data_IF_228159240368
#
_entry.id   IF_228159240368
#
_cell.length_a   1.000
_cell.length_b   1.000
_cell.length_c   1.000
_cell.angle_alpha   90.00
_cell.angle_beta   90.00
_cell.angle_gamma   90.00
#
_symmetry.space_group_name_H-M   'P 1'
#
loop_
_entity.id
_entity.type
_entity.pdbx_description
1 polymer ?
#
# COMPACT_ATOMS: atom_id res chain seq x y z
N UNK A 1 -8.20 0.47 -15.33
CA UNK A 1 -6.97 0.64 -15.49
C UNK A 1 -6.47 1.84 -14.62
N UNK A 2 -5.57 2.07 -13.67
CA UNK A 2 -5.07 2.70 -12.30
C UNK A 2 -4.18 3.75 -13.14
N UNK A 3 -3.50 3.61 -14.26
CA UNK A 3 -2.39 4.51 -14.53
C UNK A 3 -1.54 3.73 -15.69
N UNK A 4 -0.45 4.34 -16.29
CA UNK A 4 0.60 3.45 -17.14
C UNK A 4 1.11 2.06 -16.68
N UNK A 5 0.73 0.95 -17.41
CA UNK A 5 1.16 -0.41 -16.76
C UNK A 5 0.40 -0.38 -15.26
N UNK A 6 -0.24 -0.13 -14.76
CA UNK A 6 -1.32 -0.38 -13.91
C UNK A 6 -2.84 -1.02 -13.70
N UNK A 7 -2.81 -1.62 -13.29
CA UNK A 7 -4.73 -2.48 -13.32
C UNK A 7 -5.04 -3.23 -12.08
N UNK A 8 -6.10 -2.72 -11.98
CA UNK A 8 -6.86 -3.53 -10.76
C UNK A 8 -7.61 -4.62 -11.13
N UNK A 9 -7.51 -5.77 -10.30
CA UNK A 9 -8.34 -7.03 -10.54
C UNK A 9 -8.82 -7.58 -10.08
N UNK A 10 -9.98 -7.45 -9.65
CA UNK A 10 -11.22 -8.26 -8.99
C UNK A 10 -11.90 -9.69 -8.85
N UNK A 11 -11.57 -10.27 -8.05
CA UNK A 11 -11.26 -11.91 -7.71
C UNK A 11 -13.01 -12.01 -7.15
N UNK A 12 -13.90 -12.01 -7.84
CA UNK A 12 -14.94 -12.82 -7.03
C UNK A 12 -14.80 -14.09 -6.71
N UNK A 13 -15.94 -14.56 -5.40
CA UNK A 13 -15.66 -15.90 -4.98
C UNK A 13 -16.89 -16.50 -4.41
N UNK A 14 -17.35 -17.57 -3.96
CA UNK A 14 -18.30 -17.77 -2.34
C UNK A 14 -17.85 -18.13 -1.23
N UNK A 15 -17.99 -17.10 -0.19
CA UNK A 15 -17.65 -17.82 1.04
C UNK A 15 -16.64 -16.85 1.19
N UNK A 16 -16.22 -15.89 0.78
CA UNK A 16 -14.70 -14.95 1.32
C UNK A 16 -14.20 -14.54 2.58
N UNK A 17 -15.59 -14.81 3.16
CA UNK A 17 -15.68 -14.21 4.22
C UNK A 17 -14.99 -14.76 5.10
N UNK A 18 -15.25 -16.50 4.91
CA UNK A 18 -14.17 -17.34 6.01
C UNK A 18 -13.21 -17.58 5.74
N UNK A 19 -12.54 -16.28 4.90
CA UNK A 19 -10.93 -16.55 4.98
C UNK A 19 -10.69 -15.26 5.71
N UNK A 20 -11.41 -14.53 6.58
CA UNK A 20 -11.40 -13.59 7.68
C UNK A 20 -9.79 -12.51 7.03
N UNK A 21 -10.03 -12.27 5.97
CA UNK A 21 -8.88 -11.88 5.90
C UNK A 21 -8.89 -10.45 6.26
N UNK A 22 -8.18 -9.19 6.31
CA UNK A 22 -8.33 -8.24 6.85
C UNK A 22 -7.50 -6.76 5.90
N UNK A 23 -7.70 -5.63 5.45
CA UNK A 23 -6.97 -4.58 4.83
C UNK A 23 -5.83 -4.93 5.13
N UNK A 24 -5.06 -4.87 4.76
CA UNK A 24 -3.35 -4.95 4.46
C UNK A 24 -2.66 -6.01 4.59
N UNK A 25 -3.42 -6.97 4.37
CA UNK A 25 -2.90 -8.32 4.04
C UNK A 25 -2.65 -8.48 2.62
N UNK A 26 -1.75 -9.70 2.40
CA UNK A 26 -1.91 -10.09 0.79
C UNK A 26 -2.29 -11.71 0.91
N UNK A 27 -2.20 -12.37 -0.31
CA UNK A 27 -2.34 -13.25 -0.90
C UNK A 27 -1.22 -14.23 -1.89
N UNK A 28 -1.01 -15.28 -1.60
CA UNK A 28 -0.25 -15.64 -2.91
C UNK A 28 -1.39 -16.25 -4.13
N UNK A 29 -1.12 -15.39 -5.20
CA UNK A 29 -2.41 -15.39 -6.48
C UNK A 29 -1.53 -16.63 -7.56
N UNK A 30 -2.31 -18.08 -7.86
CA UNK A 30 -1.65 -18.07 -9.26
C UNK A 30 -3.40 -18.10 -10.02
N UNK A 31 -2.82 -17.75 -11.10
CA UNK A 31 -4.04 -17.25 -12.37
C UNK A 31 -3.76 -18.65 -12.79
N UNK A 32 -4.82 -19.37 -13.16
CA UNK A 32 -4.83 -20.78 -13.93
C UNK A 32 -4.21 -20.67 -15.41
N UNK A 33 -4.60 -19.66 -16.12
CA UNK A 33 -4.05 -19.84 -17.63
C UNK A 33 -2.27 -19.49 -17.30
N UNK A 34 -1.36 -19.19 -16.21
CA UNK A 34 0.09 -19.15 -15.56
C UNK A 34 0.09 -20.19 -14.25
N UNK A 35 -0.24 -21.51 -14.66
CA UNK A 35 0.00 -22.20 -13.56
C UNK A 35 0.64 -22.00 -12.47
N UNK A 36 1.99 -21.83 -13.01
CA UNK A 36 3.64 -22.39 -12.56
C UNK A 36 3.73 -21.18 -11.45
N UNK A 37 3.24 -20.11 -11.44
CA UNK A 37 3.95 -18.83 -11.34
C UNK A 37 2.81 -18.25 -9.47
N UNK A 38 2.97 -17.88 -8.82
CA UNK A 38 2.45 -17.40 -7.22
C UNK A 38 2.81 -15.63 -7.20
N UNK A 39 1.86 -15.35 -7.36
CA UNK A 39 2.43 -13.70 -7.06
C UNK A 39 1.90 -13.38 -5.89
N UNK A 40 2.58 -12.82 -4.87
CA UNK A 40 2.60 -12.14 -3.86
C UNK A 40 1.54 -10.66 -3.82
N UNK A 41 0.29 -10.59 -3.87
CA UNK A 41 -0.10 -9.05 -3.90
C UNK A 41 -0.91 -8.78 -2.76
N UNK A 42 -1.20 -7.69 -2.47
CA UNK A 42 -1.71 -6.87 -1.10
C UNK A 42 -3.11 -6.73 -1.92
N UNK A 43 -4.23 -6.67 -1.08
CA UNK A 43 -5.56 -5.97 -1.08
C UNK A 43 -5.65 -5.34 -1.21
N UNK A 44 -5.87 -4.36 -2.19
CA UNK A 44 -5.65 -2.56 -2.36
C UNK A 44 -7.21 -2.45 -2.22
N UNK A 45 -8.39 -2.61 -1.44
CA UNK A 45 -9.82 -2.53 -1.15
C UNK A 45 -10.02 -3.50 0.08
N UNK A 46 -10.45 -3.01 1.07
CA UNK A 46 -10.90 -3.94 1.82
C UNK A 46 -11.88 -4.66 1.73
N UNK A 47 -11.93 -5.86 2.65
CA UNK A 47 -13.06 -7.54 2.31
C UNK A 47 -14.04 -6.64 2.64
N UNK A 48 -14.89 -7.43 1.27
CA UNK A 48 -16.69 -6.79 1.56
C UNK A 48 -17.10 -8.53 2.07
N UNK A 49 -16.29 -9.09 2.00
CA UNK A 49 -17.16 -10.61 2.21
C UNK A 49 -17.39 -11.45 0.72
N UNK A 50 -17.33 -10.91 -0.32
CA UNK A 50 -18.08 -11.57 -1.45
C UNK A 50 -17.06 -11.04 -2.64
N UNK A 51 -16.18 -10.44 -2.81
CA UNK A 51 -14.77 -9.89 -3.51
C UNK A 51 -13.44 -9.44 -3.06
N UNK A 52 -12.06 -9.49 -3.70
CA UNK A 52 -10.94 -9.07 -2.98
C UNK A 52 -10.64 -8.37 -4.47
N UNK A 53 -9.65 -7.23 -4.26
CA UNK A 53 -9.11 -6.54 -5.03
C UNK A 53 -7.57 -6.68 -5.08
N UNK A 54 -6.83 -6.45 -5.73
CA UNK A 54 -5.52 -6.67 -6.04
C UNK A 54 -5.22 -5.61 -7.40
N UNK A 55 -4.18 -4.71 -6.45
CA UNK A 55 -3.44 -3.67 -8.11
C UNK A 55 -2.04 -3.87 -8.49
N UNK A 56 -2.11 -4.38 -9.53
CA UNK A 56 -0.36 -4.94 -10.18
C UNK A 56 -0.25 -3.09 -11.04
N UNK A 57 1.13 -3.77 -10.44
CA UNK A 57 1.78 -2.68 -11.32
C UNK A 57 2.99 -3.63 -12.12
N UNK A 58 3.08 -3.58 -13.61
CA UNK A 58 3.65 -4.05 -14.58
C UNK A 58 5.22 -3.95 -14.36
N UNK A 59 5.77 -4.61 -13.29
CA UNK A 59 7.71 -4.68 -13.38
C UNK A 59 7.98 -5.54 -13.99
N UNK A 60 7.40 -6.61 -14.18
CA UNK A 60 8.12 -7.73 -15.50
C UNK A 60 7.02 -8.24 -16.39
N UNK A 61 7.55 -9.23 -16.55
CA UNK A 61 6.72 -10.26 -17.84
C UNK A 61 5.92 -10.49 -17.33
N UNK A 62 5.74 -11.10 -16.22
CA UNK A 62 4.73 -12.06 -14.86
C UNK A 62 3.95 -11.08 -15.30
N UNK A 63 4.38 -9.45 -14.24
CA UNK A 63 3.11 -8.76 -13.87
C UNK A 63 2.69 -8.17 -14.91
N UNK A 64 3.12 -7.98 -16.46
CA UNK A 64 2.55 -7.36 -17.20
C UNK A 64 1.76 -8.44 -18.03
N UNK A 65 2.23 -9.53 -17.96
CA UNK A 65 0.62 -10.41 -18.60
C UNK A 65 -0.66 -10.77 -17.67
N UNK A 66 -0.63 -10.42 -15.94
CA UNK A 66 -1.55 -10.34 -15.08
C UNK A 66 -2.57 -9.10 -15.91
N UNK A 67 -1.85 -8.13 -16.89
CA UNK A 67 -3.04 -6.79 -17.19
C UNK A 67 -3.57 -7.25 -18.66
N UNK A 68 -3.68 -8.86 -18.90
CA UNK A 68 -4.50 -9.16 -20.23
C UNK A 68 -4.95 -10.68 -19.44
N UNK A 69 -5.27 -10.94 -18.44
CA UNK A 69 -5.61 -11.70 -17.71
C UNK A 69 -7.29 -12.08 -18.19
N UNK A 70 -7.67 -12.38 -19.25
CA UNK A 70 -9.60 -12.67 -19.45
C UNK A 70 -10.13 -13.03 -18.14
N UNK A 71 -11.17 -12.35 -18.06
CA UNK A 71 -12.35 -12.04 -17.36
C UNK A 71 -12.68 -13.73 -17.46
N UNK A 72 -13.53 -14.02 -15.91
CA UNK A 72 -13.58 -15.43 -15.86
C UNK A 72 -12.24 -16.45 -15.51
N UNK A 73 -11.02 -16.02 -15.62
CA UNK A 73 -10.10 -16.80 -15.02
C UNK A 73 -9.94 -17.56 -13.97
N UNK A 74 -10.23 -18.36 -13.77
CA UNK A 74 -10.56 -18.75 -12.05
C UNK A 74 -8.45 -18.40 -11.55
N UNK A 75 -8.77 -18.73 -10.43
CA UNK A 75 -7.97 -18.21 -9.56
C UNK A 75 -7.61 -18.96 -8.45
N UNK A 76 -6.18 -19.09 -7.71
CA UNK A 76 -6.31 -20.08 -6.73
C UNK A 76 -5.34 -18.99 -5.44
N UNK A 77 -6.08 -18.71 -5.12
CA UNK A 77 -5.24 -17.69 -3.27
C UNK A 77 -5.43 -18.60 -2.14
N UNK A 78 -4.04 -18.48 -2.21
CA UNK A 78 -3.16 -18.72 -0.31
C UNK A 78 -3.27 -17.94 0.69
N UNK A 79 -3.83 -17.61 1.44
CA UNK A 79 -3.67 -17.03 2.31
C UNK A 79 -4.79 -16.69 3.54
N UNK A 80 -4.52 -15.62 4.08
CA UNK A 80 -4.10 -14.43 3.92
C UNK A 80 -2.94 -14.38 5.06
N UNK A 81 -2.10 -13.87 4.09
CA UNK A 81 -0.61 -13.77 4.70
C UNK A 81 -0.73 -12.06 5.55
N UNK A 82 0.65 -11.75 6.13
CA UNK A 82 1.08 -10.48 6.44
C UNK A 82 0.72 -9.82 7.90
N UNK A 83 1.10 -9.31 8.51
CA UNK A 83 0.47 -8.59 9.47
C UNK A 83 0.68 -7.10 9.85
N UNK A 84 0.50 -6.60 8.71
CA UNK A 84 -0.12 -5.00 8.18
C UNK A 84 -1.04 -4.80 8.21
N UNK A 85 -1.48 -4.60 9.48
CA UNK A 85 -3.00 -4.60 9.57
C UNK A 85 -2.90 -3.55 10.80
N UNK A 86 -4.69 -3.09 11.00
CA UNK A 86 -5.08 -2.59 12.19
C UNK A 86 -4.81 -3.09 13.49
N UNK A 87 -4.71 -4.82 13.19
CA UNK A 87 -4.54 -5.09 14.18
C UNK A 87 -3.33 -5.20 15.65
N UNK A 88 -2.11 -4.50 14.74
CA UNK A 88 -0.70 -3.62 15.12
C UNK A 88 -0.85 -2.50 15.68
N UNK A 89 -2.27 -1.85 15.68
CA UNK A 89 -2.52 -0.49 16.10
C UNK A 89 -2.37 -0.58 17.53
N UNK A 90 -1.76 0.08 18.27
CA UNK A 90 -1.27 0.49 19.46
C UNK A 90 -2.10 1.54 20.30
N UNK A 91 -3.52 1.83 19.88
CA UNK A 91 -4.71 2.78 20.29
C UNK A 91 -4.34 3.76 19.73
N UNK A 92 -3.43 4.69 18.78
CA UNK A 92 -2.76 5.73 18.45
C UNK A 92 -3.92 6.35 17.29
N UNK A 93 -3.66 7.17 16.68
CA UNK A 93 -4.24 7.75 15.27
C UNK A 93 -2.87 7.04 14.35
N UNK A 94 -3.11 6.78 13.20
CA UNK A 94 -2.11 6.60 12.40
C UNK A 94 -1.82 7.45 11.27
N UNK A 95 -0.23 7.61 10.71
CA UNK A 95 0.37 7.66 9.88
C UNK A 95 0.60 6.50 8.90
N UNK A 96 0.33 6.59 7.32
CA UNK A 96 0.49 5.96 6.33
C UNK A 96 1.28 6.42 5.31
N UNK A 97 2.45 6.09 5.29
CA UNK A 97 3.79 6.14 4.49
C UNK A 97 3.81 5.43 3.03
N UNK A 98 2.89 5.47 2.31
CA UNK A 98 3.39 4.68 1.00
C UNK A 98 4.46 5.55 -0.49
N UNK A 99 5.10 4.70 -1.05
CA UNK A 99 5.46 4.63 -2.20
C UNK A 99 5.58 3.57 -3.52
N UNK A 100 4.93 4.54 -4.48
CA UNK A 100 4.57 3.73 -5.49
C UNK A 100 3.08 2.91 -5.33
N UNK A 101 3.34 1.50 -5.55
CA UNK A 101 2.25 0.13 -5.37
C UNK A 101 2.66 0.17 -4.17
N UNK A 102 3.28 0.87 -3.13
CA UNK A 102 2.96 0.03 -2.15
C UNK A 102 2.05 0.76 -0.93
N UNK A 103 0.87 1.98 -1.97
CA UNK A 103 -0.22 2.61 -1.67
C UNK A 103 -1.21 1.52 -1.87
N UNK A 104 -1.02 0.44 -1.92
CA UNK A 104 -2.42 -0.48 -2.42
C UNK A 104 -2.59 -1.44 -0.54
N UNK A 105 -1.96 -1.65 0.05
CA UNK A 105 -2.54 -2.48 1.24
C UNK A 105 -2.86 -0.90 1.69
N UNK A 106 -1.98 0.15 2.25
CA UNK A 106 -2.20 1.43 2.35
C UNK A 106 -4.00 2.22 2.06
N UNK A 107 -4.49 1.86 0.81
CA UNK A 107 -5.55 2.36 0.09
C UNK A 107 -6.64 1.01 1.25
N UNK A 108 -6.11 -0.18 1.42
CA UNK A 108 -7.49 -0.91 2.17
C UNK A 108 -7.55 -0.37 3.59
N UNK A 109 -6.27 -0.20 4.14
CA UNK A 109 -6.63 0.17 5.04
C UNK A 109 -7.26 1.57 5.67
N UNK A 110 -6.84 2.22 5.09
CA UNK A 110 -7.60 4.16 5.08
C UNK A 110 -8.65 3.75 5.13
N UNK A 111 -10.00 2.61 4.16
CA UNK A 111 -11.27 3.07 4.23
C UNK A 111 -12.56 2.84 5.23
N UNK A 112 -11.78 2.51 6.43
CA UNK A 112 -12.63 2.41 7.09
C UNK A 112 -12.35 3.60 8.85
N UNK A 113 -11.45 4.39 8.38
CA UNK A 113 -10.86 4.90 9.50
C UNK A 113 -10.72 6.49 9.27
N UNK A 114 -11.68 7.46 10.13
CA UNK A 114 -11.62 8.97 9.34
C UNK A 114 -10.17 9.57 9.97
N UNK A 115 -9.14 9.68 11.08
CA UNK A 115 -8.48 9.75 11.67
C UNK A 115 -7.32 9.66 11.05
N UNK A 116 -6.70 8.99 10.02
CA UNK A 116 -5.47 8.54 9.26
C UNK A 116 -5.02 9.48 8.55
N UNK A 117 -3.84 10.01 8.66
CA UNK A 117 -2.99 10.83 7.33
C UNK A 117 -2.37 9.87 6.68
N UNK A 118 -2.35 10.13 5.11
CA UNK A 118 -1.61 9.04 4.45
C UNK A 118 -0.35 10.27 4.35
N UNK A 119 1.02 9.70 4.07
CA UNK A 119 1.85 10.47 3.47
C UNK A 119 2.18 9.58 1.78
N UNK A 120 1.69 9.88 0.44
CA UNK A 120 2.49 8.90 -0.37
C UNK A 120 2.43 10.08 -1.44
N UNK A 121 4.07 8.92 -1.04
CA UNK A 121 5.54 9.27 -2.34
C UNK A 121 5.59 9.00 -3.66
N UNK A 122 5.85 9.86 -4.27
CA UNK A 122 5.99 9.33 -6.04
C UNK A 122 7.00 10.25 -6.27
N UNK A 123 7.84 9.59 -7.55
CA UNK A 123 8.83 10.45 -8.46
C UNK A 123 7.94 11.80 -8.72
N UNK A 124 7.02 11.11 -9.65
CA UNK A 124 6.17 11.48 -10.95
C UNK A 124 4.88 11.99 -10.07
N UNK A 125 4.25 12.49 -10.86
CA UNK A 125 2.64 12.97 -9.97
C UNK A 125 1.60 11.60 -11.14
N UNK A 126 2.43 11.50 -12.01
CA UNK A 126 1.40 10.47 -13.18
C UNK A 126 1.79 8.79 -12.17
N UNK A 127 2.60 8.62 -11.67
CA UNK A 127 2.90 7.20 -10.65
C UNK A 127 1.89 7.27 -9.32
N UNK A 128 1.04 8.59 -9.38
CA UNK A 128 -0.22 8.29 -8.10
C UNK A 128 -1.13 7.55 -8.89
N UNK A 129 -0.80 6.29 -8.40
CA UNK A 129 -2.03 5.63 -8.53
C UNK A 129 -3.06 5.22 -7.63
N UNK A 130 -4.01 5.40 -7.82
CA UNK A 130 -5.57 4.89 -7.01
C UNK A 130 -5.68 6.56 -6.37
N UNK A 131 -4.96 7.77 -6.14
CA UNK A 131 -5.35 9.34 -5.89
C UNK A 131 -6.57 9.02 -6.16
N UNK A 132 -7.85 9.38 -7.51
CA UNK A 132 -8.63 9.63 -6.62
C UNK A 132 -9.73 8.61 -6.19
N UNK A 133 -9.06 7.40 -6.41
CA UNK A 133 -10.29 6.74 -4.83
C UNK A 133 -9.79 7.36 -3.01
N UNK A 134 -8.22 8.04 -3.16
CA UNK A 134 -8.10 8.43 -1.90
C UNK A 134 -8.96 9.60 -1.74
N UNK A 135 -9.02 10.56 -2.93
CA UNK A 135 -9.55 11.66 -2.49
C UNK A 135 -10.94 11.97 -2.55
N UNK A 136 -11.77 10.68 -2.71
CA UNK A 136 -13.04 10.38 -2.58
C UNK A 136 -13.52 10.06 -1.46
N UNK A 137 -12.53 9.04 -0.60
CA UNK A 137 -12.76 8.75 0.94
C UNK A 137 -12.48 9.77 1.83
N UNK A 138 -11.94 11.01 1.21
CA UNK A 138 -11.71 12.38 2.03
C UNK A 138 -10.18 11.73 3.51
N UNK A 139 -9.94 10.91 3.56
CA UNK A 139 -9.01 11.42 4.02
C UNK A 139 -7.77 12.18 3.83
N UNK A 140 -7.38 12.49 5.32
CA UNK A 140 -5.87 13.36 5.16
C UNK A 140 -4.82 12.93 3.98
N UNK A 141 -4.74 13.31 2.86
CA UNK A 141 -3.62 12.54 2.05
C UNK A 141 -2.26 13.87 1.71
N UNK A 142 -1.21 13.59 1.62
CA UNK A 142 -0.36 14.79 1.57
C UNK A 142 1.18 14.29 0.42
N UNK A 143 0.37 14.06 -1.19
CA UNK A 143 0.94 13.98 -1.96
C UNK A 143 2.29 14.36 -2.17
N UNK A 144 3.22 13.73 -1.83
CA UNK A 144 5.14 14.22 -2.18
C UNK A 144 5.67 13.70 -3.37
N UNK A 145 5.52 14.41 -4.07
CA UNK A 145 6.40 13.96 -5.44
C UNK A 145 7.48 14.77 -5.71
N UNK A 146 8.32 14.24 -6.34
CA UNK A 146 9.92 14.53 -6.55
C UNK A 146 10.90 13.69 -6.72
N UNK A 147 12.00 14.04 -7.48
CA UNK A 147 13.23 13.43 -7.12
C UNK A 147 14.00 13.71 -6.13
N UNK A 148 14.91 12.29 -5.56
CA UNK A 148 15.42 12.74 -4.26
C UNK A 148 16.80 13.09 -4.48
N UNK A 149 17.15 12.68 -6.03
CA UNK A 149 18.58 13.24 -6.99
C UNK A 149 18.29 14.66 -7.33
N UNK A 150 17.58 15.49 -7.33
CA UNK A 150 17.54 16.78 -7.95
C UNK A 150 17.85 17.34 -6.45
N UNK A 151 18.49 18.64 -6.43
CA UNK A 151 18.41 20.08 -5.44
C UNK A 151 17.08 20.24 -4.61
N UNK A 152 17.54 20.13 -3.52
CA UNK A 152 16.11 20.19 -2.73
C UNK A 152 15.45 18.63 -2.33
N UNK A 153 15.70 17.40 -3.36
CA UNK A 153 14.94 16.26 -3.05
C UNK A 153 14.90 15.55 -1.86
N UNK A 154 16.01 15.73 -1.25
CA UNK A 154 16.97 15.12 0.12
C UNK A 154 16.03 15.93 1.42
N UNK A 155 15.18 17.06 1.07
CA UNK A 155 14.27 17.22 1.97
C UNK A 155 12.80 16.52 2.36
N UNK A 156 12.58 15.77 0.55
CA UNK A 156 11.59 15.12 0.83
C UNK A 156 11.36 14.33 1.90
N UNK A 157 10.47 13.40 2.87
CA UNK A 157 10.72 12.79 3.52
C UNK A 157 11.52 13.15 4.85
N UNK A 158 12.12 14.73 4.86
CA UNK A 158 13.40 14.34 6.13
C UNK A 158 12.25 14.61 7.22
N UNK A 159 12.91 14.84 8.59
CA UNK A 159 12.40 14.32 9.80
C UNK A 159 11.43 15.97 10.02
N UNK A 160 12.26 17.20 9.44
CA UNK A 160 11.04 18.36 9.65
C UNK A 160 10.43 18.30 8.27
N UNK A 161 10.46 17.66 7.60
CA UNK A 161 8.96 17.53 6.29
C UNK A 161 7.89 16.66 6.60
N UNK A 162 8.36 15.44 7.55
CA UNK A 162 7.32 15.08 7.97
C UNK A 162 6.54 15.44 9.44
N UNK A 163 7.68 16.45 10.13
CA UNK A 163 6.60 17.33 11.33
C UNK A 163 5.95 18.39 10.68
N UNK A 164 6.07 18.81 9.82
CA UNK A 164 5.79 19.93 8.77
C UNK A 164 4.57 19.35 8.33
N UNK A 165 4.52 18.33 8.04
CA UNK A 165 2.84 17.66 7.23
C UNK A 165 2.42 16.73 8.13
N UNK A 166 2.56 16.55 9.66
CA UNK A 166 2.18 15.39 10.47
C UNK A 166 2.51 16.31 11.86
N UNK A 167 2.30 17.25 12.28
CA UNK A 167 2.60 17.80 13.78
C UNK A 167 2.74 17.03 14.68
N UNK A 168 1.73 16.18 15.46
CA UNK A 168 1.58 14.94 16.31
C UNK A 168 2.55 13.69 15.84
N UNK A 169 3.17 13.64 14.33
CA UNK A 169 3.93 12.83 14.04
C UNK A 169 4.42 11.77 15.58
N UNK A 170 5.16 12.18 16.33
CA UNK A 170 5.95 11.40 18.07
C UNK A 170 4.71 10.89 18.54
N UNK A 171 3.36 10.68 17.96
CA UNK A 171 2.26 10.08 18.61
C UNK A 171 1.47 9.32 18.13
N UNK A 172 1.85 9.24 16.68
CA UNK A 172 1.24 8.22 16.00
C UNK A 172 1.56 6.79 15.63
N UNK A 173 0.97 5.76 16.06
CA UNK A 173 1.41 4.49 14.71
C UNK A 173 1.85 4.46 13.30
N UNK A 174 2.96 4.82 13.23
CA UNK A 174 3.02 4.80 11.52
C UNK A 174 3.67 3.49 10.88
N UNK A 175 2.92 3.70 9.57
CA UNK A 175 2.61 2.03 8.78
C UNK A 175 3.53 2.57 7.25
N UNK A 176 4.62 1.64 6.92
CA UNK A 176 5.24 2.40 6.07
C UNK A 176 5.42 0.77 4.76
N UNK A 177 5.02 1.22 3.58
CA UNK A 177 5.06 0.46 2.84
C UNK A 177 5.72 1.11 0.95
N UNK A 178 6.85 0.06 0.43
CA UNK A 178 7.27 0.79 -0.52
C UNK A 178 8.39 0.11 -0.95
N UNK A 179 8.72 0.97 -2.23
CA UNK A 179 10.31 0.42 -2.55
C UNK A 179 11.48 -0.24 -1.22
N UNK A 180 12.37 -0.90 -1.02
CA UNK A 180 12.94 -1.26 -0.09
C UNK A 180 14.19 0.38 0.53
N UNK A 181 14.23 0.68 -0.56
CA UNK A 181 15.07 1.93 -0.12
C UNK A 181 14.22 3.22 0.38
N UNK A 182 13.13 3.35 0.11
CA UNK A 182 12.21 4.76 0.56
C UNK A 182 11.82 3.69 1.78
N UNK A 183 11.54 2.59 2.13
CA UNK A 183 11.27 2.18 3.51
C UNK A 183 12.27 2.65 4.22
N UNK A 184 13.47 2.38 3.94
CA UNK A 184 14.78 2.64 5.14
C UNK A 184 14.69 3.69 5.23
N UNK A 185 14.76 5.05 4.02
CA UNK A 185 14.79 6.22 4.83
C UNK A 185 13.91 6.84 4.82
N UNK A 186 12.48 6.28 4.93
CA UNK A 186 11.38 6.76 6.14
C UNK A 186 11.41 6.47 7.44
N UNK A 187 11.74 4.93 7.57
CA UNK A 187 11.65 4.45 9.05
C UNK A 187 13.28 5.49 9.73
N UNK A 188 14.18 6.00 8.53
CA UNK A 188 15.39 6.05 9.46
C UNK A 188 14.74 7.52 10.02
N UNK A 189 14.11 8.46 9.20
CA UNK A 189 13.51 9.69 9.48
C UNK A 189 12.42 9.77 10.21
N UNK A 190 11.30 9.24 10.56
CA UNK A 190 10.37 8.60 11.34
C UNK A 190 10.35 8.48 12.94
N UNK A 191 12.05 7.96 12.94
CA UNK A 191 12.25 7.63 14.24
C UNK A 191 13.12 9.00 14.97
N UNK A 192 14.14 9.66 13.66
CA UNK A 192 14.62 10.81 13.93
C UNK A 192 13.44 11.91 14.69
N UNK A 193 12.24 12.08 13.72
CA UNK A 193 11.30 12.62 14.42
C UNK A 193 10.28 12.09 15.63
N UNK A 194 10.97 11.33 16.39
CA UNK A 194 10.30 10.94 17.42
C UNK A 194 9.86 10.05 17.37
N UNK A 195 9.50 9.38 16.71
CA UNK A 195 8.80 7.92 16.83
C UNK A 195 9.17 6.65 17.12
N UNK A 196 9.23 5.96 18.36
CA UNK A 196 9.51 5.04 18.95
C UNK A 196 9.42 3.68 18.02
N UNK A 197 10.22 2.88 18.00
CA UNK A 197 10.27 1.65 17.04
C UNK A 197 9.04 0.47 17.06
N UNK A 198 8.61 0.91 18.24
CA UNK A 198 7.46 -0.19 18.20
C UNK A 198 6.20 0.15 18.08
N UNK A 199 6.02 1.41 18.09
CA UNK A 199 4.84 2.34 16.92
C UNK A 199 5.18 2.61 15.74
N UNK A 200 6.09 1.53 14.76
CA UNK A 200 6.82 1.29 13.38
C UNK A 200 6.56 -0.10 12.87
N UNK A 201 5.49 -0.17 11.67
CA UNK A 201 4.95 -1.44 11.15
C UNK A 201 5.26 -1.06 9.59
N UNK A 202 6.30 -2.01 9.36
CA UNK A 202 6.73 -2.38 7.83
C UNK A 202 6.20 -3.40 6.81
N UNK A 203 5.82 -3.02 5.80
CA UNK A 203 5.62 -4.09 4.95
C UNK A 203 6.06 -3.96 3.58
N UNK A 204 7.28 -5.02 3.36
CA UNK A 204 8.46 -4.78 2.29
C UNK A 204 7.96 -5.87 1.48
N UNK A 205 7.66 -5.63 -0.13
CA UNK A 205 7.20 -6.06 -1.65
C UNK A 205 8.70 -7.11 -1.33
N UNK A 206 8.98 -8.20 -1.56
CA UNK A 206 9.64 -9.33 -2.36
C UNK A 206 9.40 -8.64 -3.61
N UNK A 207 10.56 -8.10 -4.35
CA UNK A 207 10.36 -8.43 -6.21
C UNK A 207 10.91 -9.37 -6.86
#
# INVERSE_FOLDING_TARGET
TEGPGVVSIRIAGLRLDRLHARPGQFFQWRFLNRWWTAHPFSLSEAPDGSSFRITVKALGDDSAALSRVPIGTRVIAEGPFGVFTDAMRRGRKRLLIAGGIGITPVRALVEHLADDVVVYRAIRADELVLRGELDALGVDVHYVVGDHGVPGGDRLLSPEHLIELVPDLADRDVYVCGPPGMIDFAVKNVRAAGVHRRHIHVERFAL
#
